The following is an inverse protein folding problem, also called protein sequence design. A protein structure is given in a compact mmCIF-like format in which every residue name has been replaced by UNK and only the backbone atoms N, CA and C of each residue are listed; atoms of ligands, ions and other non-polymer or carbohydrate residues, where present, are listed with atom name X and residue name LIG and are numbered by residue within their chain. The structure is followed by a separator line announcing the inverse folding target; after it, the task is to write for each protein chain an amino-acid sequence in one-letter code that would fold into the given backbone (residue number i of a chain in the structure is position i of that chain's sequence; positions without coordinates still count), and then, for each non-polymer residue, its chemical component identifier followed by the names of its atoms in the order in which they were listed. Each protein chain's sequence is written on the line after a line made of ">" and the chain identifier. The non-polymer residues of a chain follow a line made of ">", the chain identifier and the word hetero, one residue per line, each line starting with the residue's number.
data_IF_331416493610
#
_entry.id   IF_331416493610
#
_cell.length_a   1.000
_cell.length_b   1.000
_cell.length_c   1.000
_cell.angle_alpha   90.00
_cell.angle_beta   90.00
_cell.angle_gamma   90.00
#
_symmetry.space_group_name_H-M   'P 1'
#
loop_
_entity.id
_entity.type
_entity.pdbx_description
1 polymer ?
#
# COMPACT_ATOMS: atom_id res chain seq x y z
N UNK A 1 -12.73 28.36 -5.48
CA UNK A 1 -11.35 27.39 -4.87
C UNK A 1 -11.00 27.51 -6.54
N UNK A 2 -9.70 27.17 -6.37
CA UNK A 2 -8.47 27.16 -7.46
C UNK A 2 -8.76 25.54 -8.04
N UNK A 3 -9.04 25.50 -9.75
CA UNK A 3 -9.02 24.26 -10.06
C UNK A 3 -7.07 24.21 -10.46
N UNK A 4 -6.92 23.07 -10.06
CA UNK A 4 -5.62 22.81 -10.12
C UNK A 4 -5.86 22.43 -12.08
N UNK A 5 -4.78 22.95 -12.47
CA UNK A 5 -4.31 22.66 -13.82
C UNK A 5 -3.64 21.12 -14.32
N UNK A 6 -3.61 19.98 -14.40
CA UNK A 6 -2.49 19.06 -14.51
C UNK A 6 -2.66 19.08 -15.69
N UNK A 7 -1.41 19.47 -16.24
CA UNK A 7 -1.54 19.49 -17.64
C UNK A 7 -0.94 18.03 -18.06
N UNK A 8 0.16 17.36 -16.89
CA UNK A 8 0.74 16.77 -17.65
C UNK A 8 0.77 15.60 -16.59
N UNK A 9 -0.60 14.93 -16.42
CA UNK A 9 -1.07 14.19 -15.82
C UNK A 9 -0.76 12.99 -16.56
N UNK A 10 -0.10 12.12 -16.24
CA UNK A 10 0.48 10.66 -16.40
C UNK A 10 0.48 9.63 -15.20
N UNK A 11 0.68 7.93 -15.97
CA UNK A 11 0.29 7.26 -15.40
C UNK A 11 2.09 6.97 -14.49
N UNK A 12 2.24 7.04 -13.17
CA UNK A 12 3.65 7.02 -12.75
C UNK A 12 4.11 5.74 -13.01
N UNK A 13 3.22 4.57 -11.86
CA UNK A 13 3.23 3.46 -11.94
C UNK A 13 2.35 2.52 -13.00
N UNK A 14 3.48 1.67 -13.53
CA UNK A 14 1.74 1.02 -14.56
C UNK A 14 1.21 0.37 -13.61
N UNK A 15 0.02 -0.67 -14.63
CA UNK A 15 -0.61 -1.04 -13.34
C UNK A 15 -0.31 -2.81 -13.19
N UNK A 16 -0.21 -3.26 -12.01
CA UNK A 16 -0.10 -4.14 -11.33
C UNK A 16 0.01 -5.89 -12.43
N UNK A 17 0.83 -6.58 -12.39
CA UNK A 17 0.37 -7.21 -14.03
C UNK A 17 0.16 -8.92 -13.00
N UNK A 18 1.21 -8.79 -11.96
CA UNK A 18 1.26 -10.20 -11.96
C UNK A 18 0.49 -9.64 -10.25
N UNK A 19 -0.61 -10.79 -10.28
CA UNK A 19 -1.55 -11.83 -9.51
C UNK A 19 -0.47 -11.33 -7.43
N UNK A 20 0.42 -11.97 -7.89
CA UNK A 20 1.23 -12.33 -6.68
C UNK A 20 1.83 -11.11 -5.87
N UNK A 21 1.56 -9.80 -6.68
CA UNK A 21 2.38 -8.75 -6.30
C UNK A 21 0.89 -8.04 -5.34
N UNK A 22 0.05 -7.72 -6.21
CA UNK A 22 -1.21 -7.32 -5.40
C UNK A 22 -1.97 -7.64 -6.37
N UNK A 23 -3.40 -6.81 -5.94
CA UNK A 23 -4.47 -7.04 -7.05
C UNK A 23 -4.86 -5.26 -7.56
N UNK A 24 -4.78 -5.57 -8.90
CA UNK A 24 -4.26 -4.29 -9.74
C UNK A 24 -5.90 -3.69 -9.12
N UNK A 25 -7.26 -4.24 -9.28
CA UNK A 25 -8.19 -3.64 -9.21
C UNK A 25 -8.42 -2.47 -7.73
N UNK A 26 -7.56 -3.28 -6.95
CA UNK A 26 -7.69 -2.61 -5.52
C UNK A 26 -6.67 -2.27 -4.81
N UNK A 27 -5.49 -1.93 -6.17
CA UNK A 27 -4.15 -1.19 -5.57
C UNK A 27 -4.20 0.57 -5.57
N UNK A 28 -4.08 0.95 -4.03
CA UNK A 28 -4.57 2.44 -4.32
C UNK A 28 -4.24 2.89 -3.47
N UNK A 29 -4.21 4.54 -3.51
CA UNK A 29 -4.19 5.57 -1.78
C UNK A 29 -2.60 5.28 -1.91
N UNK A 30 -1.64 6.01 -2.96
CA UNK A 30 -0.37 5.93 -2.55
C UNK A 30 0.28 7.09 -2.14
N UNK A 31 1.21 6.90 -0.82
CA UNK A 31 1.89 8.45 -0.41
C UNK A 31 3.34 8.06 -0.90
N UNK A 32 3.77 9.31 -0.43
CA UNK A 32 5.09 9.25 -1.39
C UNK A 32 6.04 10.63 -0.71
N UNK A 33 7.20 10.18 -0.32
CA UNK A 33 7.96 11.26 1.09
C UNK A 33 9.53 11.25 0.64
N UNK A 34 9.96 12.00 0.44
CA UNK A 34 11.46 12.09 0.47
C UNK A 34 12.30 12.03 1.24
N UNK A 35 13.54 11.11 1.37
CA UNK A 35 14.03 10.02 2.01
C UNK A 35 15.30 11.07 2.41
N UNK A 36 16.05 10.66 3.30
CA UNK A 36 17.00 11.79 4.06
C UNK A 36 18.18 11.95 2.87
N UNK A 37 18.31 10.52 1.95
CA UNK A 37 18.89 10.49 1.13
C UNK A 37 18.79 11.44 -0.13
N UNK A 38 17.99 11.61 -0.54
CA UNK A 38 17.15 12.20 -1.20
C UNK A 38 16.99 11.67 -2.31
N UNK A 39 16.53 10.14 -2.13
CA UNK A 39 15.41 9.20 -3.07
C UNK A 39 14.18 9.75 -2.53
N UNK A 40 13.31 9.09 -3.06
CA UNK A 40 11.92 9.35 -3.09
C UNK A 40 11.66 7.82 -2.52
N UNK A 41 10.31 7.63 -1.74
CA UNK A 41 9.53 7.09 -1.66
C UNK A 41 7.89 6.46 -1.58
N UNK A 42 7.47 5.41 -1.88
CA UNK A 42 6.10 5.36 -2.07
C UNK A 42 5.59 3.93 -1.71
N UNK A 43 4.49 4.29 -1.01
CA UNK A 43 3.76 3.04 -0.03
C UNK A 43 2.58 3.21 -0.37
N UNK A 44 1.93 2.13 -1.30
CA UNK A 44 0.52 1.93 -1.68
C UNK A 44 0.12 0.95 -0.94
N UNK A 45 -1.32 0.96 -0.94
CA UNK A 45 -2.54 -0.11 0.07
C UNK A 45 -2.65 -1.09 -1.16
N UNK A 46 -2.89 -2.62 -0.79
CA UNK A 46 -3.26 -3.49 -2.02
C UNK A 46 -3.63 -4.32 -1.22
N UNK A 47 -4.25 -5.97 -1.96
CA UNK A 47 -4.63 -6.46 -1.46
C UNK A 47 -4.07 -8.26 -2.09
N UNK A 48 -4.01 -8.99 -1.74
CA UNK A 48 -3.33 -10.51 -2.11
C UNK A 48 -3.87 -11.24 -1.84
N UNK A 49 -4.56 -12.19 -2.80
CA UNK A 49 -5.30 -13.64 -2.32
C UNK A 49 -4.56 -14.53 -1.40
N UNK A 50 -4.95 -14.86 -0.42
CA UNK A 50 -4.50 -15.45 1.33
C UNK A 50 -5.64 -16.94 1.45
N UNK A 51 -5.43 -18.32 0.92
CA UNK A 51 -6.25 -19.11 1.56
C UNK A 51 -7.65 -18.78 0.95
N UNK A 52 -8.29 -18.92 1.10
CA UNK A 52 -10.07 -18.44 0.39
C UNK A 52 -10.23 -17.25 0.44
N UNK A 53 -9.60 -16.28 0.89
CA UNK A 53 -9.98 -14.81 0.74
C UNK A 53 -8.74 -14.31 0.19
N UNK A 54 -8.40 -12.83 1.19
CA UNK A 54 -7.20 -11.62 0.52
C UNK A 54 -6.73 -11.21 2.17
N UNK A 55 -5.53 -11.06 1.78
CA UNK A 55 -4.96 -10.42 2.96
C UNK A 55 -4.32 -9.18 2.49
N UNK A 56 -4.45 -7.87 3.27
CA UNK A 56 -4.02 -6.69 3.17
C UNK A 56 -2.70 -6.70 2.72
N UNK A 57 -2.13 -5.95 2.02
CA UNK A 57 -0.69 -5.51 1.77
C UNK A 57 -0.16 -4.31 1.51
N UNK A 58 0.98 -3.80 2.16
CA UNK A 58 1.48 -2.75 1.62
C UNK A 58 2.55 -2.74 0.49
N UNK A 59 2.87 -2.10 -0.50
CA UNK A 59 3.97 -2.20 -1.84
C UNK A 59 4.68 -0.82 -1.18
N UNK A 60 5.80 -1.39 -1.13
CA UNK A 60 6.82 -0.12 -1.52
C UNK A 60 7.88 -0.04 -2.74
N UNK A 61 7.83 1.48 -2.66
CA UNK A 61 8.64 1.62 -4.05
C UNK A 61 9.42 2.43 -4.32
N UNK A 62 10.77 2.76 -4.45
CA UNK A 62 11.68 4.40 -4.56
C UNK A 62 12.12 4.63 -5.81
N UNK A 63 12.58 5.72 -5.68
CA UNK A 63 12.91 6.68 -7.11
C UNK A 63 13.63 7.37 -6.78
N UNK A 64 14.80 7.53 -7.66
CA UNK A 64 16.14 8.23 -7.64
C UNK A 64 15.46 10.09 -8.42
N UNK A 65 14.17 9.66 -9.08
CA UNK A 65 14.16 11.08 -9.60
C UNK A 65 12.41 11.27 -9.10
N UNK A 66 12.02 10.94 -8.31
CA UNK A 66 10.32 10.97 -8.16
C UNK A 66 9.11 10.99 -9.03
N UNK A 67 10.21 10.50 -10.25
CA UNK A 67 8.83 10.32 -11.42
C UNK A 67 9.20 8.77 -11.70
N UNK A 68 10.17 7.95 -11.82
CA UNK A 68 10.75 6.91 -12.28
C UNK A 68 10.84 5.98 -11.13
N UNK A 69 9.73 5.16 -10.03
CA UNK A 69 9.65 4.13 -9.50
C UNK A 69 9.44 2.77 -9.48
N UNK A 70 10.44 2.52 -8.83
CA UNK A 70 10.58 0.58 -9.18
C UNK A 70 10.13 0.14 -7.64
N UNK A 71 9.91 -1.11 -7.94
CA UNK A 71 8.92 -2.10 -7.03
C UNK A 71 10.37 -2.19 -5.97
N UNK A 72 10.38 -2.29 -4.25
CA UNK A 72 11.03 -2.84 -3.95
C UNK A 72 11.00 -4.05 -2.62
N UNK A 73 9.96 -4.16 -2.00
CA UNK A 73 9.50 -4.71 -1.05
C UNK A 73 7.93 -4.88 -0.83
N UNK A 74 7.57 -5.32 -0.05
CA UNK A 74 5.61 -5.56 0.48
C UNK A 74 6.15 -5.86 1.92
N UNK A 75 4.96 -5.38 2.82
CA UNK A 75 4.69 -5.94 3.56
C UNK A 75 3.21 -6.68 4.13
N UNK A 76 2.69 -7.54 4.62
CA UNK A 76 1.26 -8.29 4.49
C UNK A 76 1.39 -8.88 6.27
N UNK A 77 0.26 -9.20 6.56
CA UNK A 77 -0.59 -9.76 7.75
C UNK A 77 -1.53 -10.08 7.61
N UNK A 78 -1.92 -11.86 7.56
CA UNK A 78 -3.24 -11.91 7.17
C UNK A 78 -4.25 -11.77 8.49
N UNK A 79 -3.93 -11.53 9.66
CA UNK A 79 -4.31 -11.35 10.49
C UNK A 79 -5.37 -10.03 11.21
N UNK A 80 -4.69 -8.92 9.88
CA UNK A 80 -5.16 -7.66 9.81
C UNK A 80 -5.97 -6.95 8.46
N UNK A 81 -6.86 -7.76 8.72
CA UNK A 81 -8.02 -7.15 7.63
C UNK A 81 -7.52 -7.89 6.42
N UNK A 82 -8.30 -7.80 5.45
CA UNK A 82 -8.06 -8.39 3.84
C UNK A 82 -8.15 -7.11 2.80
N UNK A 83 -7.78 -6.31 3.49
CA UNK A 83 -7.67 -4.55 2.36
C UNK A 83 -6.94 -3.75 3.10
N UNK A 84 -5.71 -3.44 2.99
CA UNK A 84 -5.34 -2.08 3.37
C UNK A 84 -5.40 -0.72 2.63
N UNK A 85 -6.42 0.17 3.25
CA UNK A 85 -6.04 1.54 2.30
C UNK A 85 -5.52 2.85 3.24
N UNK A 86 -5.52 3.53 2.23
CA UNK A 86 -4.53 4.79 3.27
C UNK A 86 -3.63 4.58 3.74
N UNK A 87 -2.31 4.04 3.38
CA UNK A 87 -1.08 3.83 3.92
C UNK A 87 -0.18 4.93 4.19
N UNK A 88 0.56 5.19 5.68
CA UNK A 88 1.44 6.29 5.58
C UNK A 88 2.30 6.24 6.37
N UNK A 89 3.43 6.39 6.24
CA UNK A 89 5.05 6.25 6.75
C UNK A 89 5.62 7.33 7.20
N UNK A 90 6.17 7.27 8.62
CA UNK A 90 6.17 8.05 9.38
C UNK A 90 7.12 7.94 10.54
N UNK A 91 8.71 9.24 10.95
CA UNK A 91 9.59 8.55 11.47
C UNK A 91 9.37 9.44 12.50
N UNK A 92 9.30 8.71 14.07
CA UNK A 92 9.47 9.06 15.27
C UNK A 92 10.61 8.64 15.95
N UNK A 93 11.80 9.16 16.34
CA UNK A 93 13.00 9.32 17.15
C UNK A 93 13.32 8.10 16.45
N UNK A 94 13.56 8.25 15.10
CA UNK A 94 14.83 7.22 14.34
C UNK A 94 14.04 5.74 14.12
N UNK A 95 12.67 5.71 14.99
CA UNK A 95 11.87 4.74 14.12
C UNK A 95 10.73 4.82 12.99
N UNK A 96 10.96 3.84 11.98
CA UNK A 96 9.93 3.95 11.21
C UNK A 96 8.16 3.21 11.39
N UNK A 97 6.98 3.84 11.33
CA UNK A 97 5.59 3.70 11.57
C UNK A 97 4.89 3.62 10.49
N UNK A 98 4.56 2.51 10.33
CA UNK A 98 3.03 2.14 8.99
C UNK A 98 1.92 2.46 9.82
N UNK A 99 0.71 3.35 9.70
CA UNK A 99 -0.71 3.20 9.64
C UNK A 99 -1.14 3.02 8.63
N UNK A 100 -2.35 2.30 8.61
CA UNK A 100 -2.98 2.00 7.67
C UNK A 100 -4.43 1.81 8.31
N UNK A 101 -5.75 1.84 6.49
CA UNK A 101 -6.92 2.03 7.42
C UNK A 101 -7.33 0.25 6.74
N UNK A 102 -7.35 -0.80 7.51
CA UNK A 102 -7.82 -2.24 7.27
C UNK A 102 -9.14 -2.49 7.03
N UNK A 103 -9.51 -3.12 5.83
CA UNK A 103 -11.30 -3.28 5.93
C UNK A 103 -11.41 -4.85 5.99
N UNK A 104 -12.19 -5.09 6.39
CA UNK A 104 -13.01 -6.32 7.14
C UNK A 104 -12.34 -7.36 8.54
N UNK A 105 -11.76 -6.03 9.22
CA UNK A 105 -10.88 -6.66 10.66
C UNK A 105 -11.91 -6.71 11.79
N UNK A 106 -13.35 -6.40 11.66
CA UNK A 106 -14.25 -6.83 12.76
C UNK A 106 -15.53 -7.71 12.10
N UNK A 107 -14.60 -8.88 11.26
CA UNK A 107 -15.56 -9.84 10.61
C UNK A 107 -15.96 -10.91 11.72
N UNK A 108 -17.21 -11.30 12.05
CA UNK A 108 -17.27 -12.56 12.90
C UNK A 108 -16.06 -13.24 12.34
N UNK A 109 -15.74 -14.60 13.58
CA UNK A 109 -14.61 -15.25 13.10
C UNK A 109 -15.46 -16.27 12.06
N UNK A 110 -14.53 -17.31 11.25
CA UNK A 110 -14.97 -18.32 10.64
C UNK A 110 -15.18 -19.57 11.82
N UNK A 111 -16.40 -20.04 10.94
CA UNK A 111 -16.90 -21.09 11.55
C UNK A 111 -16.29 -21.59 12.99
N UNK A 112 -14.82 -21.60 12.05
CA UNK A 112 -13.70 -23.04 12.41
C UNK A 112 -12.61 -22.06 13.37
N UNK A 113 -12.47 -21.04 13.38
CA UNK A 113 -11.35 -20.14 13.60
C UNK A 113 -11.60 -19.57 14.96
N UNK A 114 -12.61 -19.57 15.74
CA UNK A 114 -12.64 -19.14 17.15
C UNK A 114 -11.83 -18.03 17.61
N UNK A 115 -11.89 -16.69 16.58
CA UNK A 115 -10.96 -15.78 16.69
C UNK A 115 -11.77 -14.57 17.48
N UNK A 116 -12.23 -14.57 18.59
CA UNK A 116 -12.87 -13.84 19.11
C UNK A 116 -13.01 -13.70 20.78
#
# INVERSE_FOLDING_TARGET
>A
MQKTNVKNKKQIIPMIQEAYLGDYRHTRDPKVWKKQDGKYAMVIGSKVAYENDYCGKALFYESEDGIHFEYKNSYQEPTIGNMWECPDVFKINDQFFMIFSPENTDQPPKPNSNAR
#
